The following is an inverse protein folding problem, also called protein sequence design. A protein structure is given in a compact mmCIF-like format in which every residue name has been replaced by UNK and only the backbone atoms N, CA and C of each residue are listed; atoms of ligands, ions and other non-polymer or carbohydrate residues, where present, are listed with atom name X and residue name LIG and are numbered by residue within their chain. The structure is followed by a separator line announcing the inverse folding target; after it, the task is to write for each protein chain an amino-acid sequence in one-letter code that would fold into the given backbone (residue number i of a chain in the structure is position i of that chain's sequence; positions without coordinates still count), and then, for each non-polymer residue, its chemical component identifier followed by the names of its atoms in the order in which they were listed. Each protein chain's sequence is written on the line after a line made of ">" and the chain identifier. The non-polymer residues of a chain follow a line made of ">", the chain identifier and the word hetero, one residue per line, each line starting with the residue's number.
data_IF_626880438785
#
_entry.id   IF_626880438785
#
_cell.length_a   1.000
_cell.length_b   1.000
_cell.length_c   1.000
_cell.angle_alpha   90.00
_cell.angle_beta   90.00
_cell.angle_gamma   90.00
#
_symmetry.space_group_name_H-M   'P 1'
#
loop_
_entity.id
_entity.type
_entity.pdbx_description
1 polymer ?
#
# COMPACT_ATOMS: atom_id res chain seq x y z
N UNK A 1 11.81 -11.08 -7.35
CA UNK A 1 11.00 -10.62 -6.61
C UNK A 1 10.13 -11.05 -7.74
N UNK A 2 8.83 -11.81 -7.48
CA UNK A 2 7.51 -11.64 -8.42
C UNK A 2 6.89 -10.38 -8.08
N UNK A 3 6.78 -9.37 -9.30
CA UNK A 3 5.90 -8.10 -9.65
C UNK A 3 4.86 -7.94 -8.73
N UNK A 4 5.08 -7.73 -7.56
CA UNK A 4 3.56 -7.38 -6.77
C UNK A 4 2.88 -6.78 -7.44
N UNK A 5 1.33 -7.45 -7.81
CA UNK A 5 0.30 -6.78 -8.54
C UNK A 5 -0.26 -5.43 -8.15
N UNK A 6 0.26 -4.18 -8.91
CA UNK A 6 -0.63 -3.20 -8.23
C UNK A 6 -1.80 -2.89 -8.38
N UNK A 7 -2.65 -3.15 -9.26
CA UNK A 7 -3.85 -3.36 -9.74
C UNK A 7 -4.69 -4.53 -8.36
N UNK A 8 -4.16 -5.18 -7.67
CA UNK A 8 -4.46 -5.79 -6.59
C UNK A 8 -4.40 -4.35 -5.01
N UNK A 9 -3.18 -4.32 -5.23
CA UNK A 9 -3.28 -3.38 -3.62
C UNK A 9 -3.73 -1.99 -4.36
N UNK A 10 -4.36 -1.60 -4.78
CA UNK A 10 -5.17 -0.83 -5.56
C UNK A 10 -6.22 -0.89 -5.02
N UNK A 11 -6.78 -2.47 -5.49
CA UNK A 11 -8.44 -2.74 -4.85
C UNK A 11 -8.82 -2.86 -2.92
N UNK A 12 -7.68 -3.22 -2.71
CA UNK A 12 -7.10 -3.50 -1.21
C UNK A 12 -7.70 -2.02 -0.66
N UNK A 13 -6.74 -0.75 -1.26
CA UNK A 13 -6.71 0.49 -0.89
C UNK A 13 -8.38 1.47 -1.30
N UNK A 14 -9.03 0.95 -2.38
CA UNK A 14 -10.20 1.48 -2.63
C UNK A 14 -11.48 1.23 -1.61
N UNK A 15 -10.75 -0.03 -0.71
CA UNK A 15 -12.22 0.06 0.35
C UNK A 15 -12.07 0.97 1.19
N UNK A 16 -11.17 2.14 1.39
CA UNK A 16 -11.25 3.59 1.76
C UNK A 16 -10.37 4.02 1.31
N UNK A 17 -10.94 4.99 0.57
CA UNK A 17 -9.88 5.87 -0.93
C UNK A 17 -9.81 6.88 0.13
N UNK A 18 -10.66 7.81 0.98
CA UNK A 18 -10.23 8.96 1.80
C UNK A 18 -9.05 8.71 2.08
N UNK A 19 -8.94 7.44 3.54
CA UNK A 19 -7.86 7.35 4.47
C UNK A 19 -6.81 6.71 3.16
N UNK A 20 -6.79 6.16 2.28
CA UNK A 20 -6.06 5.80 1.30
C UNK A 20 -4.94 6.54 0.35
N UNK A 21 -5.49 7.99 0.40
CA UNK A 21 -5.26 9.03 -0.54
C UNK A 21 -3.93 8.61 -0.87
N UNK A 22 -3.08 9.19 0.02
CA UNK A 22 -1.52 9.30 -0.23
C UNK A 22 -0.62 7.71 -0.76
N UNK A 23 -1.20 6.46 -0.13
CA UNK A 23 -0.84 5.46 -0.71
C UNK A 23 -1.27 4.79 -1.70
N UNK A 24 -2.63 5.60 -2.47
CA UNK A 24 -3.04 5.76 -4.13
C UNK A 24 -2.10 6.16 -4.95
N UNK A 25 -1.72 7.20 -4.49
CA UNK A 25 -0.77 8.34 -5.27
C UNK A 25 0.44 7.34 -5.21
N UNK A 26 1.33 6.33 -3.86
CA UNK A 26 2.29 5.91 -3.95
C UNK A 26 2.37 4.56 -4.97
N UNK A 27 1.18 4.41 -5.86
CA UNK A 27 1.30 3.04 -6.86
C UNK A 27 2.02 3.77 -7.95
N UNK A 28 2.42 5.13 -8.21
CA UNK A 28 2.26 5.61 -9.16
C UNK A 28 4.40 5.27 -9.79
N UNK A 29 4.71 4.73 -10.93
CA UNK A 29 5.66 4.56 -10.87
C UNK A 29 6.28 5.24 -10.93
N UNK A 30 6.39 6.50 -10.57
CA UNK A 30 7.65 7.67 -10.24
C UNK A 30 7.88 7.29 -8.81
N UNK A 31 7.10 6.86 -7.70
CA UNK A 31 7.22 6.40 -6.34
C UNK A 31 7.88 5.08 -6.15
N UNK A 32 8.12 4.35 -7.50
CA UNK A 32 8.29 2.73 -7.01
C UNK A 32 9.75 2.37 -5.77
N UNK A 33 10.49 3.48 -6.26
CA UNK A 33 11.78 3.03 -5.64
C UNK A 33 11.84 3.68 -4.63
N UNK A 34 10.80 4.31 -3.67
CA UNK A 34 10.86 4.38 -2.31
C UNK A 34 9.32 3.38 -1.84
N UNK A 35 8.75 3.07 -2.43
CA UNK A 35 7.46 1.89 -1.94
C UNK A 35 7.68 1.08 -1.83
N UNK A 36 7.89 0.43 -1.07
CA UNK A 36 7.68 -1.03 -0.56
C UNK A 36 6.37 -1.76 -0.10
N UNK A 37 5.48 -2.63 -0.58
CA UNK A 37 4.56 -3.40 -0.95
C UNK A 37 4.02 -4.37 0.22
N UNK A 38 3.82 -4.76 0.88
CA UNK A 38 3.40 -6.07 1.33
C UNK A 38 1.73 -6.43 1.58
N UNK A 39 1.45 -7.31 1.30
CA UNK A 39 -0.07 -7.60 1.01
C UNK A 39 0.30 -9.24 2.07
N UNK A 40 -0.88 -8.83 2.86
CA UNK A 40 -1.89 -9.66 3.88
C UNK A 40 -2.96 -10.47 3.94
N UNK A 41 -3.17 -11.03 5.02
CA UNK A 41 -4.58 -11.79 4.64
C UNK A 41 -5.15 -12.25 6.27
N UNK A 42 -5.72 -11.74 6.35
CA UNK A 42 -6.62 -11.84 7.86
C UNK A 42 -7.72 -12.62 7.70
N UNK A 43 -8.66 -13.17 8.65
CA UNK A 43 -10.10 -13.16 9.03
C UNK A 43 -10.92 -12.50 8.38
N UNK A 44 -10.67 -11.43 8.60
CA UNK A 44 -11.81 -10.31 7.93
C UNK A 44 -10.92 -9.72 6.48
N UNK A 45 -9.85 -10.26 6.16
CA UNK A 45 -10.06 -10.13 4.56
C UNK A 45 -8.51 -9.70 4.51
N UNK A 46 -7.93 -9.00 2.73
CA UNK A 46 -6.75 -9.00 2.87
C UNK A 46 -6.69 -7.72 3.01
N UNK A 47 -5.17 -7.26 3.38
CA UNK A 47 -4.57 -5.75 4.04
C UNK A 47 -3.57 -5.91 2.92
N UNK A 48 -2.86 -4.53 3.11
CA UNK A 48 -1.44 -4.09 2.82
C UNK A 48 -0.44 -2.98 3.84
N UNK A 49 1.18 -3.05 3.62
CA UNK A 49 1.45 -2.37 4.29
C UNK A 49 2.61 -2.04 3.35
N UNK A 50 2.45 -0.44 3.92
CA UNK A 50 3.50 0.37 2.86
C UNK A 50 4.77 0.88 3.91
N UNK A 51 6.02 0.47 3.44
CA UNK A 51 7.10 1.11 3.92
C UNK A 51 7.69 1.93 2.85
N UNK A 52 7.44 3.67 3.18
CA UNK A 52 7.75 4.50 1.89
C UNK A 52 9.01 4.88 2.85
N UNK A 53 10.23 5.15 1.79
CA UNK A 53 11.19 5.58 2.39
C UNK A 53 11.72 6.58 1.52
N UNK A 54 11.26 7.55 0.45
CA UNK A 54 11.34 9.07 0.22
C UNK A 54 11.34 10.08 1.08
N UNK A 55 10.89 9.70 2.41
CA UNK A 55 10.96 10.82 3.63
C UNK A 55 11.89 10.56 4.66
N UNK A 56 12.03 11.04 5.76
CA UNK A 56 13.07 10.88 6.92
C UNK A 56 12.50 11.64 8.12
N UNK A 57 12.11 10.45 9.06
CA UNK A 57 11.86 9.35 9.37
C UNK A 57 11.04 8.60 8.00
N UNK A 58 11.34 7.29 7.89
CA UNK A 58 10.43 6.38 6.57
C UNK A 58 8.64 6.38 7.01
N UNK A 59 7.76 6.48 6.48
CA UNK A 59 6.55 6.11 6.63
C UNK A 59 6.33 4.60 6.66
N UNK A 60 5.52 4.25 7.75
CA UNK A 60 4.98 2.91 7.83
C UNK A 60 3.30 3.24 7.55
N UNK A 61 2.80 2.33 6.59
CA UNK A 61 1.17 2.64 6.57
C UNK A 61 0.72 1.46 6.48
N UNK A 62 -0.47 1.28 7.33
CA UNK A 62 -1.31 -0.04 6.99
C UNK A 62 -2.69 0.31 6.56
N UNK A 63 -3.33 -0.76 5.96
CA UNK A 63 -4.86 -0.52 5.53
C UNK A 63 -5.06 -2.00 5.48
N UNK A 64 -6.24 -2.34 6.03
CA UNK A 64 -7.16 -3.69 5.79
C UNK A 64 -8.83 -3.47 6.41
N UNK A 65 -9.42 -4.03 6.21
CA UNK A 65 -11.09 -4.24 6.70
C UNK A 65 -10.64 -4.11 8.26
N UNK A 66 -11.65 -3.75 8.98
CA UNK A 66 -11.98 -3.99 10.37
C UNK A 66 -12.62 -4.80 11.09
#
# INVERSE_FOLDING_TARGET
>A
MPQLDTNYIRSILYHDPIWSVYALADLQPPFAEWSRWYVGESADGPGVVLLYSGLEPPILMTVGSV
#
